data_IF_150685349232
#
_entry.id   IF_150685349232
#
_cell.length_a   1.000
_cell.length_b   1.000
_cell.length_c   1.000
_cell.angle_alpha   90.00
_cell.angle_beta   90.00
_cell.angle_gamma   90.00
#
_symmetry.space_group_name_H-M   'P 1'
#
loop_
_entity.id
_entity.type
_entity.pdbx_description
1 polymer ?
#
# COMPACT_ATOMS: atom_id res chain seq x y z
N UNK A 1 9.52 17.77 -9.77
CA UNK A 1 10.35 16.62 -9.52
C UNK A 1 9.20 15.55 -10.06
N UNK A 2 9.90 14.18 -10.52
CA UNK A 2 8.85 13.12 -10.92
C UNK A 2 9.14 12.37 -10.69
N UNK A 3 8.40 12.21 -9.27
CA UNK A 3 7.83 11.31 -8.75
C UNK A 3 6.64 10.46 -8.61
N UNK A 4 6.14 9.43 -8.99
CA UNK A 4 5.10 8.60 -9.43
C UNK A 4 4.41 8.47 -8.52
N UNK A 5 4.57 8.52 -7.18
CA UNK A 5 3.83 8.78 -6.23
C UNK A 5 3.13 10.30 -5.81
N UNK A 6 4.26 11.02 -5.80
CA UNK A 6 3.61 12.26 -5.79
C UNK A 6 2.58 12.66 -6.79
N UNK A 7 2.50 12.50 -8.21
CA UNK A 7 1.37 12.57 -9.37
C UNK A 7 0.30 11.87 -8.60
N UNK A 8 0.30 10.39 -8.19
CA UNK A 8 -0.86 9.74 -7.88
C UNK A 8 -1.40 10.18 -6.20
N UNK A 9 -1.15 11.04 -5.74
CA UNK A 9 -1.51 11.65 -4.59
C UNK A 9 -2.29 12.90 -5.10
N UNK A 10 -1.58 13.30 -5.88
CA UNK A 10 -2.10 14.73 -6.98
C UNK A 10 -3.10 14.27 -7.66
N UNK A 11 -3.75 13.20 -8.03
CA UNK A 11 -4.60 12.47 -8.71
C UNK A 11 -4.40 12.63 -10.41
N UNK A 12 -2.95 12.97 -10.18
CA UNK A 12 -2.49 13.42 -11.33
C UNK A 12 -2.35 11.58 -12.72
N UNK A 13 -2.45 10.52 -11.65
CA UNK A 13 -2.36 9.38 -12.09
C UNK A 13 -3.17 8.63 -11.47
N UNK A 14 -3.91 7.87 -12.35
CA UNK A 14 -5.23 7.10 -11.10
C UNK A 14 -4.50 6.17 -10.67
N UNK A 15 -5.36 5.68 -9.72
CA UNK A 15 -4.98 4.35 -8.90
C UNK A 15 -5.95 4.00 -8.23
N UNK A 16 -6.14 2.60 -7.30
CA UNK A 16 -7.22 1.79 -6.84
C UNK A 16 -6.72 2.41 -4.81
N UNK A 17 -7.22 3.69 -5.07
CA UNK A 17 -7.34 3.52 -3.91
C UNK A 17 -8.34 3.14 -2.74
N UNK A 18 -7.47 2.32 -1.54
CA UNK A 18 -8.52 1.94 -0.61
C UNK A 18 -8.79 2.57 0.87
N UNK A 19 -7.36 3.22 1.09
CA UNK A 19 -7.64 4.59 2.16
C UNK A 19 -7.01 5.49 1.66
N UNK A 20 -7.48 6.87 2.41
CA UNK A 20 -6.95 8.24 2.23
C UNK A 20 -7.37 8.95 3.32
N UNK A 21 -6.36 9.67 3.83
CA UNK A 21 -7.02 11.02 5.01
C UNK A 21 -5.72 11.67 4.67
N UNK A 22 -5.64 12.85 5.51
CA UNK A 22 -5.08 13.76 5.13
C UNK A 22 -2.99 13.75 5.35
N UNK A 23 -2.52 12.45 6.02
CA UNK A 23 -1.34 12.03 5.99
C UNK A 23 -0.86 11.40 4.79
N UNK A 24 -2.02 9.72 4.68
CA UNK A 24 -1.10 9.15 3.88
C UNK A 24 -2.45 8.95 2.85
N UNK A 25 -2.23 7.57 2.04
CA UNK A 25 -2.90 6.99 0.82
C UNK A 25 -2.54 5.53 0.91
N UNK A 26 -3.49 4.66 0.86
CA UNK A 26 -3.19 3.33 0.82
C UNK A 26 -3.90 3.37 -0.64
N UNK A 27 -3.04 2.34 -1.44
CA UNK A 27 -3.66 1.79 -2.88
C UNK A 27 -3.18 0.56 -3.32
N UNK A 28 -4.01 0.00 -4.34
CA UNK A 28 -3.54 -1.54 -4.55
C UNK A 28 -2.36 -1.34 -5.61
N UNK A 29 -1.11 -2.07 -5.53
CA UNK A 29 0.19 -1.86 -5.90
C UNK A 29 -0.34 -2.66 -7.58
N UNK A 30 0.03 -2.33 -8.65
CA UNK A 30 -0.40 -2.08 -10.27
C UNK A 30 0.00 -3.36 -10.43
N UNK A 31 1.41 -3.88 -9.81
CA UNK A 31 2.15 -5.14 -10.10
C UNK A 31 2.08 -5.80 -9.23
N UNK A 32 1.05 -6.73 -8.48
CA UNK A 32 0.71 -7.53 -7.52
C UNK A 32 1.73 -8.58 -7.62
N UNK A 33 2.31 -8.95 -5.74
CA UNK A 33 3.09 -10.06 -5.88
C UNK A 33 2.32 -11.12 -5.67
N UNK A 34 0.89 -10.60 -4.55
CA UNK A 34 -0.57 -11.64 -4.82
C UNK A 34 -1.91 -10.49 -4.42
N UNK A 35 -2.76 -10.98 -4.47
CA UNK A 35 -4.32 -10.40 -4.74
C UNK A 35 -4.24 -9.88 -3.05
N UNK A 36 -4.55 -8.45 -3.49
CA UNK A 36 -4.19 -7.77 -2.19
C UNK A 36 -3.06 -7.16 -1.39
N UNK A 37 -2.03 -7.41 -2.70
CA UNK A 37 -0.96 -6.59 -2.80
C UNK A 37 -1.28 -5.01 -2.63
N UNK A 38 -0.81 -4.24 -1.45
CA UNK A 38 -0.83 -2.71 -1.61
C UNK A 38 0.07 -1.85 -1.19
N UNK A 39 0.11 -0.65 -1.11
CA UNK A 39 1.15 0.28 -0.56
C UNK A 39 0.40 1.34 0.41
N UNK A 40 1.16 1.82 1.22
CA UNK A 40 0.69 2.99 2.28
C UNK A 40 1.74 4.00 1.57
N UNK A 41 1.70 4.85 1.58
CA UNK A 41 2.22 6.22 0.93
C UNK A 41 2.15 7.40 1.80
N UNK A 42 3.05 8.05 2.21
CA UNK A 42 2.66 9.20 3.18
C UNK A 42 2.38 10.38 1.89
N UNK A 43 1.65 11.17 2.05
CA UNK A 43 1.52 12.65 1.28
C UNK A 43 2.12 13.27 1.01
N UNK A 44 2.85 13.86 1.77
CA UNK A 44 4.24 14.63 2.07
C UNK A 44 5.42 13.91 1.40
N UNK A 45 6.04 14.39 0.59
CA UNK A 45 7.17 13.66 0.04
C UNK A 45 8.30 13.52 1.06
N UNK A 46 8.63 12.30 1.51
CA UNK A 46 9.93 11.61 2.00
C UNK A 46 10.78 10.93 1.70
N UNK A 47 12.10 10.80 1.48
CA UNK A 47 12.21 9.76 0.46
C UNK A 47 12.48 8.21 1.36
N UNK A 48 13.12 8.39 2.47
CA UNK A 48 13.15 7.41 2.99
C UNK A 48 13.16 6.98 4.39
N UNK A 49 13.56 6.21 4.96
CA UNK A 49 13.10 5.74 6.56
C UNK A 49 13.94 7.27 7.77
N UNK A 50 14.67 7.46 6.75
CA UNK A 50 16.32 8.36 7.48
C UNK A 50 15.28 9.82 7.21
N UNK A 51 14.72 10.42 6.28
CA UNK A 51 13.57 11.56 6.91
C UNK A 51 12.41 11.99 7.13
N UNK A 52 11.23 10.35 7.29
CA UNK A 52 10.19 10.68 7.14
C UNK A 52 9.94 11.13 8.82
N UNK A 53 9.19 11.31 9.32
CA UNK A 53 8.57 12.22 10.66
C UNK A 53 8.15 10.83 11.27
N UNK A 54 8.93 10.93 12.24
CA UNK A 54 7.94 9.53 13.79
C UNK A 54 6.56 9.57 13.53
N UNK A 55 5.82 10.89 13.44
CA UNK A 55 4.20 10.91 13.93
C UNK A 55 4.03 10.25 12.39
N UNK A 56 4.43 10.41 11.48
CA UNK A 56 3.88 10.11 10.02
C UNK A 56 4.31 9.03 9.88
N UNK A 57 5.72 7.90 10.48
CA UNK A 57 5.54 6.86 10.56
C UNK A 57 4.89 5.96 11.73
N UNK A 58 4.43 6.55 12.36
CA UNK A 58 2.95 5.88 13.32
C UNK A 58 2.05 5.86 13.22
N UNK A 59 1.92 6.87 12.40
CA UNK A 59 0.20 7.23 11.53
C UNK A 59 0.38 5.81 10.43
N UNK A 60 1.49 5.48 9.85
CA UNK A 60 1.72 4.98 8.68
C UNK A 60 1.50 2.91 9.09
N UNK A 61 1.65 2.76 10.61
CA UNK A 61 1.63 1.69 11.09
C UNK A 61 0.23 1.14 11.60
N UNK A 62 -0.51 2.26 11.97
CA UNK A 62 -1.93 2.38 12.51
C UNK A 62 -2.44 2.13 11.32
N UNK A 63 -2.79 2.90 9.77
CA UNK A 63 -3.39 2.37 9.02
C UNK A 63 -3.02 0.97 8.41
N UNK A 64 -1.61 0.38 8.53
CA UNK A 64 -1.43 -1.00 8.45
C UNK A 64 -2.12 -1.86 9.44
N UNK A 65 -2.44 -2.14 10.48
CA UNK A 65 -3.48 -2.33 11.31
C UNK A 65 -4.60 -2.24 11.03
N UNK A 66 -5.25 -1.62 10.37
CA UNK A 66 -6.16 -1.59 9.99
C UNK A 66 -6.53 -1.85 8.66
N UNK A 67 -5.85 -1.90 7.89
CA UNK A 67 -5.55 -2.42 6.41
C UNK A 67 -5.43 -3.96 6.67
N UNK A 68 -4.86 -4.65 7.51
CA UNK A 68 -4.64 -5.83 7.39
C UNK A 68 -6.11 -6.77 7.98
N UNK A 69 -6.48 -5.71 9.26
CA UNK A 69 -7.79 -6.45 9.19
C UNK A 69 -8.84 -6.61 8.10
N UNK A 70 -8.61 -5.27 7.00
CA UNK A 70 -9.66 -5.59 5.51
C UNK A 70 -9.56 -6.32 5.43
N UNK A 71 -7.99 -6.58 5.03
CA UNK A 71 -7.97 -7.96 4.19
C UNK A 71 -8.06 -9.48 4.67
N UNK A 72 -8.21 -9.60 5.86
CA UNK A 72 -8.50 -10.91 6.72
C UNK A 72 -9.98 -10.97 6.12
N UNK A 73 -10.87 -9.75 6.43
CA UNK A 73 -12.88 -10.02 6.28
C UNK A 73 -12.69 -10.12 4.77
N UNK A 74 -12.10 -9.22 4.14
CA UNK A 74 -12.50 -8.99 2.95
C UNK A 74 -11.75 -10.33 1.49
N UNK A 75 -10.59 -10.42 1.70
CA UNK A 75 -9.65 -11.58 1.22
C UNK A 75 -9.16 -12.55 1.76
N UNK A 76 -9.76 -12.52 2.93
CA UNK A 76 -9.45 -14.16 3.89
C UNK A 76 -7.86 -14.66 3.63
N UNK A 77 -7.42 -13.54 3.86
CA UNK A 77 -5.69 -13.58 3.78
C UNK A 77 -5.06 -14.62 5.33
N UNK A 78 -4.12 -15.51 5.20
CA UNK A 78 -4.28 -16.29 5.94
C UNK A 78 -2.73 -15.50 6.83
N UNK A 79 -1.75 -15.08 6.02
CA UNK A 79 -0.58 -13.98 6.14
C UNK A 79 -0.51 -12.98 5.62
N UNK A 80 0.58 -12.25 6.39
CA UNK A 80 0.85 -10.65 5.89
C UNK A 80 1.93 -10.58 6.17
N UNK A 81 3.01 -9.91 4.84
CA UNK A 81 4.31 -9.23 5.02
C UNK A 81 4.56 -7.83 4.86
N UNK A 82 5.42 -7.14 5.84
CA UNK A 82 4.94 -5.77 5.60
C UNK A 82 6.61 -5.56 5.02
N UNK A 83 6.68 -4.73 4.08
CA UNK A 83 8.49 -4.54 3.46
C UNK A 83 8.56 -2.78 3.24
N UNK A 84 9.71 -2.53 3.56
CA UNK A 84 10.14 -0.91 3.90
C UNK A 84 11.47 -0.94 2.71
N UNK A 85 11.60 -0.53 1.77
CA UNK A 85 13.20 -0.87 0.94
C UNK A 85 13.46 0.69 1.39
N UNK A 86 15.13 0.62 1.30
CA UNK A 86 15.67 1.88 1.67
C UNK A 86 17.02 1.68 0.85
N UNK A 87 17.03 2.66 -0.35
CA UNK A 87 18.71 3.05 -0.35
C UNK A 87 18.78 2.01 -1.72
N UNK A 88 19.53 1.73 -2.21
CA UNK A 88 20.15 0.71 -3.07
C UNK A 88 18.79 -0.21 -3.80
N UNK A 89 18.28 -0.84 -2.88
CA UNK A 89 16.76 -1.80 -2.91
C UNK A 89 15.24 -1.53 -3.30
N UNK A 90 15.59 0.31 -2.96
CA UNK A 90 14.43 0.92 -3.38
C UNK A 90 14.11 1.90 -4.71
N UNK A 91 13.08 0.91 -5.29
CA UNK A 91 12.63 1.06 -6.57
C UNK A 91 12.26 2.77 -6.81
N UNK A 92 11.41 3.26 -5.95
CA UNK A 92 10.48 4.42 -5.90
C UNK A 92 10.80 5.38 -4.86
N UNK A 93 11.48 6.71 -4.81
CA UNK A 93 12.26 7.52 -3.83
C UNK A 93 11.77 8.23 -3.10
N UNK A 94 10.34 7.58 -2.94
CA UNK A 94 9.41 8.28 -2.00
C UNK A 94 8.56 7.20 -1.31
N UNK A 95 8.86 7.12 -0.05
CA UNK A 95 8.76 6.38 1.56
C UNK A 95 7.54 5.53 0.72
N UNK A 96 7.33 4.18 1.01
CA UNK A 96 6.40 3.46 1.05
C UNK A 96 6.35 2.34 1.35
N UNK A 97 5.67 1.59 2.10
CA UNK A 97 5.45 0.46 3.08
C UNK A 97 4.09 -0.61 2.03
N UNK A 98 5.41 -1.66 1.69
CA UNK A 98 3.93 -2.58 1.31
C UNK A 98 3.45 -3.72 2.00
N UNK A 99 2.22 -3.60 1.87
CA UNK A 99 0.93 -4.87 2.82
C UNK A 99 1.59 -5.92 1.64
N UNK A 100 2.10 -7.26 1.91
CA UNK A 100 2.02 -8.27 0.97
C UNK A 100 0.91 -9.70 1.52
N UNK A 101 -0.29 -9.34 0.92
CA UNK A 101 -0.78 -10.91 1.81
C UNK A 101 -0.56 -12.13 0.96
N UNK A 102 -0.44 -13.41 2.28
CA UNK A 102 0.10 -14.67 2.00
C UNK A 102 -1.46 -15.56 2.10
N UNK A 103 -1.27 -16.44 1.27
CA UNK A 103 -2.20 -17.72 1.29
C UNK A 103 -2.04 -19.00 1.44
N UNK A 104 -2.59 -19.46 1.93
CA UNK A 104 -1.95 -21.20 2.46
C UNK A 104 -2.18 -21.58 1.40
N UNK A 105 -3.37 -21.44 0.14
CA UNK A 105 -3.13 -22.54 -0.83
C UNK A 105 -3.00 -21.47 -2.00
N UNK A 106 -2.45 -21.79 -2.82
CA UNK A 106 -1.56 -21.11 -4.19
C UNK A 106 -3.06 -20.72 -4.74
N UNK A 107 -3.07 -19.44 -5.24
CA UNK A 107 -4.18 -18.55 -5.78
C UNK A 107 -3.18 -18.19 -6.99
N UNK A 108 -4.09 -18.17 -7.91
CA UNK A 108 -3.80 -16.66 -9.32
C UNK A 108 -4.29 -15.63 -9.40
N UNK A 109 -3.07 -14.87 -9.94
CA UNK A 109 -3.30 -13.19 -9.37
C UNK A 109 -4.67 -12.57 -9.95
N UNK A 110 -5.83 -12.12 -9.48
CA UNK A 110 -6.95 -11.39 -10.07
C UNK A 110 -6.71 -10.46 -11.18
N UNK A 111 -7.62 -10.35 -11.31
CA UNK A 111 -7.80 -8.71 -12.20
C UNK A 111 -8.03 -7.83 -10.91
N UNK A 112 -7.25 -6.66 -11.17
CA UNK A 112 -7.06 -5.96 -10.18
C UNK A 112 -8.37 -5.01 -9.27
N UNK A 113 -9.46 -4.87 -10.75
CA UNK A 113 -10.66 -4.58 -10.71
C UNK A 113 -11.55 -5.13 -9.35
N UNK A 114 -11.71 -6.60 -9.88
CA UNK A 114 -12.09 -7.50 -8.71
C UNK A 114 -11.55 -7.45 -7.68
N UNK A 115 -10.38 -7.17 -7.72
CA UNK A 115 -9.85 -7.11 -5.89
C UNK A 115 -10.28 -5.99 -5.34
N UNK A 116 -9.70 -4.80 -5.84
CA UNK A 116 -10.50 -3.48 -5.52
C UNK A 116 -11.89 -3.69 -5.14
N UNK A 117 -12.92 -4.13 -6.08
CA UNK A 117 -14.24 -4.38 -5.67
C UNK A 117 -14.74 -5.59 -4.30
N UNK A 118 -13.69 -6.06 -4.29
CA UNK A 118 -13.76 -6.69 -2.81
C UNK A 118 -13.19 -6.44 -1.37
N UNK A 119 -12.25 -5.42 -1.98
CA UNK A 119 -11.89 -4.58 -0.51
C UNK A 119 -12.71 -3.39 -0.15
N UNK A 120 -13.65 -2.84 -1.22
CA UNK A 120 -14.57 -1.42 -1.17
C UNK A 120 -15.84 -1.49 -1.18
N UNK A 121 -16.32 -2.78 -1.58
CA UNK A 121 -17.94 -3.45 -1.32
C UNK A 121 -17.81 -3.67 -0.09
N UNK A 122 -19.38 -4.35 0.57
CA UNK A 122 -19.59 -5.30 1.15
C UNK A 122 -20.75 -5.95 0.60
#
# INVERSE_FOLDING_TARGET
MDCIFCKIIKNEIPSYTIYEDETVKCFLDAYPDSNGHMLIIPKKHYTNLDDIDIEVLNHIMKISKQMKKLLEERLHIDGLTLIQNNGLVQEVKHYHLHLKPHYQNEQEIMNIEEVYSKLKNN
#
